data_IF_070915096032
#
_entry.id   IF_070915096032
#
_cell.length_a   1.000
_cell.length_b   1.000
_cell.length_c   1.000
_cell.angle_alpha   90.00
_cell.angle_beta   90.00
_cell.angle_gamma   90.00
#
_symmetry.space_group_name_H-M   'P 1'
#
loop_
_entity.id
_entity.type
_entity.pdbx_description
1 polymer ?
#
# COMPACT_ATOMS: atom_id res chain seq x y z
N UNK A 1 -36.71 16.87 50.86
CA UNK A 1 -35.61 15.78 51.60
C UNK A 1 -35.37 14.74 50.24
N UNK A 2 -35.22 14.73 48.86
CA UNK A 2 -34.29 15.52 48.01
C UNK A 2 -33.48 14.56 47.88
N UNK A 3 -34.11 13.48 46.88
CA UNK A 3 -32.48 12.95 46.35
C UNK A 3 -32.57 13.87 44.88
N UNK A 4 -31.86 14.71 45.24
CA UNK A 4 -30.78 15.30 43.77
C UNK A 4 -29.89 14.37 43.37
N UNK A 5 -29.88 13.33 42.75
CA UNK A 5 -29.32 12.97 41.85
C UNK A 5 -28.00 13.99 41.20
N UNK A 6 -27.49 14.33 41.45
CA UNK A 6 -26.77 15.53 40.48
C UNK A 6 -26.32 15.17 38.90
N UNK A 7 -26.72 15.76 38.33
CA UNK A 7 -26.26 15.77 36.76
C UNK A 7 -25.23 16.08 36.74
N UNK A 8 -24.12 15.00 36.71
CA UNK A 8 -22.77 15.01 35.84
C UNK A 8 -23.07 14.52 34.44
N UNK A 9 -22.97 15.76 33.92
CA UNK A 9 -22.78 15.53 32.35
C UNK A 9 -21.45 15.71 32.30
N UNK A 10 -21.23 14.12 31.94
CA UNK A 10 -19.63 13.35 31.63
C UNK A 10 -19.33 14.21 29.95
N UNK A 11 -19.20 14.87 29.61
CA UNK A 11 -19.31 15.35 28.31
C UNK A 11 -17.88 14.64 27.88
N UNK A 12 -18.15 13.48 27.64
CA UNK A 12 -17.80 12.74 26.32
C UNK A 12 -17.70 13.50 25.21
N UNK A 13 -17.01 14.41 25.04
CA UNK A 13 -16.66 14.68 23.55
C UNK A 13 -16.17 13.14 22.95
N UNK A 14 -16.58 11.75 23.51
CA UNK A 14 -16.57 11.12 22.25
C UNK A 14 -17.31 10.94 21.20
N UNK A 15 -16.80 12.12 20.25
CA UNK A 15 -17.32 11.88 18.73
C UNK A 15 -17.87 10.60 18.41
N UNK A 16 -19.04 9.93 18.29
CA UNK A 16 -19.16 8.65 17.74
C UNK A 16 -18.68 8.69 16.46
N UNK A 17 -17.84 7.49 16.17
CA UNK A 17 -17.69 7.78 15.19
C UNK A 17 -19.02 6.92 14.46
N UNK A 18 -19.51 8.25 13.74
CA UNK A 18 -20.59 7.87 13.33
C UNK A 18 -20.49 6.78 12.20
N UNK A 19 -21.59 5.50 11.95
CA UNK A 19 -21.57 4.47 11.32
C UNK A 19 -21.26 4.76 10.02
N UNK A 20 -21.97 6.41 9.62
CA UNK A 20 -21.15 6.26 8.42
C UNK A 20 -20.14 7.20 8.26
N UNK A 21 -19.02 7.32 8.96
CA UNK A 21 -17.88 8.04 8.94
C UNK A 21 -17.13 6.57 8.70
N UNK A 22 -17.09 5.40 8.86
CA UNK A 22 -16.94 4.09 9.01
C UNK A 22 -16.96 3.76 7.76
N UNK A 23 -18.07 3.60 7.07
CA UNK A 23 -18.18 3.48 5.85
C UNK A 23 -17.46 4.01 4.82
N UNK A 24 -17.76 5.94 5.01
CA UNK A 24 -17.24 6.86 3.97
C UNK A 24 -15.67 6.25 4.19
N UNK A 25 -15.07 5.89 5.32
CA UNK A 25 -13.57 5.70 4.87
C UNK A 25 -14.04 4.56 4.29
N UNK A 26 -14.01 3.41 4.12
CA UNK A 26 -13.88 2.32 3.61
C UNK A 26 -14.17 2.25 2.35
N UNK A 27 -15.13 3.26 1.92
CA UNK A 27 -15.23 3.57 0.55
C UNK A 27 -14.16 4.18 0.05
N UNK A 28 -13.86 5.25 0.86
CA UNK A 28 -12.17 6.13 0.13
C UNK A 28 -10.80 4.98 0.06
N UNK A 29 -10.43 4.31 0.93
CA UNK A 29 -9.93 2.96 1.02
C UNK A 29 -10.37 2.28 -0.52
N UNK A 30 -11.29 1.71 -0.33
CA UNK A 30 -11.33 1.16 -1.82
C UNK A 30 -11.32 1.74 -3.17
N UNK A 31 -11.60 2.85 -2.94
CA UNK A 31 -11.35 3.59 -4.34
C UNK A 31 -10.15 3.89 -4.27
N UNK A 32 -8.91 4.35 -3.16
CA UNK A 32 -7.54 4.04 -3.54
C UNK A 32 -7.00 2.51 -3.81
N UNK A 33 -7.51 1.78 -3.39
CA UNK A 33 -6.97 0.38 -3.51
C UNK A 33 -7.74 0.14 -5.01
N UNK A 34 -8.68 0.49 -5.59
CA UNK A 34 -8.65 -0.22 -7.16
C UNK A 34 -7.91 0.88 -7.76
N UNK A 35 -7.92 2.18 -7.42
CA UNK A 35 -6.58 2.98 -8.20
C UNK A 35 -5.35 2.77 -8.92
N UNK A 36 -4.93 2.24 -7.30
CA UNK A 36 -3.17 1.89 -7.08
C UNK A 36 -3.34 0.53 -7.66
N UNK A 37 -4.03 -0.89 -8.02
CA UNK A 37 -4.34 -1.71 -9.01
C UNK A 37 -3.91 -1.28 -10.42
N UNK A 38 -5.41 -0.10 -10.96
CA UNK A 38 -5.00 -0.10 -12.66
C UNK A 38 -3.57 0.79 -12.48
N UNK A 39 -3.29 1.53 -11.64
CA UNK A 39 -1.97 2.17 -12.04
C UNK A 39 -1.05 1.43 -11.86
N UNK A 40 -0.70 0.30 -10.91
CA UNK A 40 0.48 -1.18 -11.24
C UNK A 40 0.36 -1.63 -12.14
N UNK A 41 -0.82 -2.06 -12.54
CA UNK A 41 -1.45 -2.85 -13.99
C UNK A 41 -0.87 -2.42 -15.61
N UNK A 42 -0.74 -1.10 -15.10
CA UNK A 42 -0.23 -0.19 -16.06
C UNK A 42 1.19 0.00 -16.28
N UNK A 43 1.96 -0.33 -15.18
CA UNK A 43 3.55 -0.04 -14.72
C UNK A 43 3.81 -1.58 -15.46
N UNK A 44 3.16 -2.10 -15.07
CA UNK A 44 3.38 -3.78 -15.17
C UNK A 44 3.47 -4.31 -16.92
N UNK A 45 2.15 -3.66 -17.30
CA UNK A 45 1.97 -3.74 -18.71
C UNK A 45 3.29 -2.85 -19.50
N UNK A 46 3.39 -1.70 -19.31
CA UNK A 46 4.10 -0.36 -19.77
C UNK A 46 5.74 -1.11 -19.97
N UNK A 47 6.22 -1.81 -18.73
CA UNK A 47 7.78 -2.11 -18.57
C UNK A 47 7.30 -3.49 -19.75
N UNK A 48 6.71 -4.60 -19.49
CA UNK A 48 6.38 -5.85 -20.66
C UNK A 48 6.71 -5.22 -21.98
N UNK A 49 5.96 -4.30 -22.30
CA UNK A 49 5.09 -3.93 -23.76
C UNK A 49 6.67 -3.39 -24.22
N UNK A 50 7.45 -1.97 -23.46
CA UNK A 50 8.69 -1.78 -24.45
C UNK A 50 9.56 -2.27 -23.87
N UNK A 51 10.46 -3.40 -25.05
CA UNK A 51 11.86 -3.94 -24.88
C UNK A 51 12.95 -3.56 -24.08
N UNK A 52 12.88 -2.44 -24.73
CA UNK A 52 13.83 -0.90 -24.07
C UNK A 52 13.93 -0.62 -22.61
N UNK A 53 12.66 -0.89 -21.88
CA UNK A 53 12.32 -0.83 -20.75
C UNK A 53 12.83 -2.26 -19.90
N UNK A 54 13.35 -3.23 -20.38
CA UNK A 54 13.63 -4.40 -19.57
C UNK A 54 15.43 -4.61 -18.69
N UNK A 55 15.54 -4.03 -18.20
CA UNK A 55 16.70 -3.78 -17.57
C UNK A 55 15.57 -4.00 -16.34
N UNK A 56 17.66 -4.81 -15.42
CA UNK A 56 17.21 -5.31 -14.14
C UNK A 56 16.56 -4.63 -12.88
N UNK A 57 16.77 -3.20 -13.19
CA UNK A 57 16.18 -1.98 -12.03
C UNK A 57 14.57 -2.00 -12.07
N UNK A 58 13.98 -2.05 -14.03
CA UNK A 58 12.37 -1.70 -13.81
C UNK A 58 11.94 -3.37 -13.75
N UNK A 59 12.87 -4.78 -14.03
CA UNK A 59 12.06 -5.79 -13.64
C UNK A 59 11.59 -6.00 -11.72
N UNK A 60 12.71 -5.66 -11.10
CA UNK A 60 12.50 -5.44 -9.55
C UNK A 60 10.95 -4.28 -9.36
N UNK A 61 10.82 -3.15 -9.73
CA UNK A 61 9.82 -2.24 -10.08
C UNK A 61 8.29 -3.15 -10.40
N UNK A 62 8.88 -4.08 -11.39
CA UNK A 62 7.70 -4.76 -11.82
C UNK A 62 7.33 -5.69 -11.25
N UNK A 63 8.26 -6.31 -10.41
CA UNK A 63 7.87 -7.23 -9.40
C UNK A 63 7.57 -6.49 -7.81
N UNK A 64 7.63 -5.48 -7.69
CA UNK A 64 7.35 -4.81 -6.33
C UNK A 64 5.52 -3.83 -6.67
N UNK A 65 5.17 -3.60 -8.29
CA UNK A 65 3.93 -3.28 -8.81
C UNK A 65 3.03 -4.64 -8.67
N UNK A 66 3.69 -5.57 -8.84
CA UNK A 66 2.75 -7.21 -8.88
C UNK A 66 2.60 -7.72 -7.02
N UNK A 67 3.33 -7.14 -5.86
CA UNK A 67 3.50 -7.34 -5.10
C UNK A 67 2.39 -6.62 -4.54
N UNK A 68 2.65 -5.06 -4.64
CA UNK A 68 1.80 -3.90 -4.57
C UNK A 68 -0.06 -4.49 -4.79
N UNK A 69 -0.11 -4.64 -6.11
CA UNK A 69 -1.37 -5.14 -5.97
C UNK A 69 -2.18 -5.89 -6.19
N UNK A 70 -1.34 -7.40 -5.18
CA UNK A 70 -1.79 -8.25 -4.66
C UNK A 70 -2.23 -7.75 -3.11
N UNK A 71 -1.28 -7.19 -2.73
CA UNK A 71 -1.62 -6.66 -1.20
C UNK A 71 -2.75 -5.62 -1.02
N UNK A 72 -3.04 -4.60 -2.22
CA UNK A 72 -4.13 -3.70 -2.54
C UNK A 72 -5.55 -4.69 -2.92
N UNK A 73 -5.23 -6.06 -3.42
CA UNK A 73 -6.88 -6.74 -3.78
C UNK A 73 -6.99 -7.10 -2.59
N UNK A 74 -6.09 -7.77 -1.67
CA UNK A 74 -6.08 -8.57 -0.23
C UNK A 74 -6.43 -7.85 0.73
N UNK A 75 -6.63 -6.54 0.41
CA UNK A 75 -6.85 -5.48 1.56
C UNK A 75 -8.10 -5.58 2.51
N UNK A 76 -8.02 -5.57 3.41
CA UNK A 76 -9.63 -5.81 4.71
C UNK A 76 -10.30 -4.98 3.95
N UNK A 77 -10.51 -3.76 3.63
CA UNK A 77 -10.86 -2.06 3.41
C UNK A 77 -12.03 -3.07 2.22
N UNK A 78 -11.58 -3.77 0.77
CA UNK A 78 -12.16 -3.80 -0.08
C UNK A 78 -13.32 -5.04 0.09
N UNK A 79 -12.01 -5.64 0.89
CA UNK A 79 -12.91 -7.45 1.52
C UNK A 79 -14.00 -6.80 2.42
N UNK A 80 -14.24 -5.75 3.25
CA UNK A 80 -15.06 -5.59 3.81
C UNK A 80 -16.43 -4.96 3.48
N UNK A 81 -16.29 -4.19 2.70
CA UNK A 81 -17.03 -3.41 1.53
C UNK A 81 -17.39 -4.14 0.69
N UNK A 82 -17.29 -5.26 -0.10
CA UNK A 82 -18.19 -6.64 -0.72
C UNK A 82 -18.94 -7.04 0.27
N UNK A 83 -18.54 -7.58 1.63
CA UNK A 83 -19.38 -8.26 2.55
C UNK A 83 -20.59 -7.34 2.79
N UNK A 84 -20.55 -5.91 3.08
CA UNK A 84 -21.18 -4.59 3.59
C UNK A 84 -22.45 -4.55 2.21
N UNK A 85 -21.72 -4.79 0.86
CA UNK A 85 -23.06 -4.58 0.05
C UNK A 85 -23.73 -5.84 -0.01
N UNK A 86 -23.10 -6.92 0.02
CA UNK A 86 -23.45 -8.54 -0.69
C UNK A 86 -24.43 -8.51 0.59
N UNK A 87 -24.33 -8.49 1.40
CA UNK A 87 -25.00 -9.22 2.85
C UNK A 87 -24.82 -10.23 3.69
N UNK A 88 -23.21 -10.50 3.15
CA UNK A 88 -22.98 -12.42 3.47
C UNK A 88 -21.78 -11.86 4.74
N UNK A 89 -22.39 -12.52 5.57
CA UNK A 89 -21.20 -12.85 6.64
C UNK A 89 -20.54 -13.75 6.53
N UNK A 90 -19.46 -13.56 6.38
CA UNK A 90 -17.82 -14.63 6.18
C UNK A 90 -17.69 -14.84 7.69
N UNK A 91 -17.31 -16.08 7.63
CA UNK A 91 -16.91 -17.37 8.94
C UNK A 91 -15.92 -16.75 9.16
N UNK A 92 -15.05 -16.44 10.73
CA UNK A 92 -14.34 -15.63 11.18
C UNK A 92 -12.82 -16.23 10.64
N UNK A 93 -12.85 -17.19 10.22
CA UNK A 93 -11.81 -17.92 9.50
C UNK A 93 -10.87 -17.76 8.73
N UNK A 94 -12.04 -17.15 7.92
CA UNK A 94 -11.30 -16.68 6.36
C UNK A 94 -11.27 -15.00 6.43
N UNK A 95 -12.09 -14.89 7.36
CA UNK A 95 -11.53 -13.15 7.68
C UNK A 95 -9.70 -12.76 7.97
N UNK A 96 -9.70 -14.25 9.57
CA UNK A 96 -8.23 -14.09 9.94
C UNK A 96 -7.28 -14.43 8.50
N UNK A 97 -7.89 -15.67 8.02
CA UNK A 97 -6.70 -15.91 6.75
C UNK A 97 -6.38 -14.59 5.62
N UNK A 98 -7.27 -13.73 5.61
CA UNK A 98 -7.07 -13.00 4.76
C UNK A 98 -6.53 -12.14 5.28
N UNK A 99 -6.10 -11.50 6.42
CA UNK A 99 -5.61 -10.72 6.80
C UNK A 99 -4.04 -11.37 7.16
N UNK A 100 -4.22 -12.43 7.88
CA UNK A 100 -2.54 -12.87 7.73
C UNK A 100 -1.89 -12.90 6.44
N UNK A 101 -2.38 -13.25 5.33
CA UNK A 101 -2.23 -12.72 4.02
C UNK A 101 -1.59 -11.45 3.24
N UNK A 102 -2.45 -10.19 4.11
CA UNK A 102 -2.20 -8.78 4.25
C UNK A 102 -1.26 -8.18 4.55
N UNK A 103 -0.88 -8.89 5.62
CA UNK A 103 0.01 -8.71 5.94
C UNK A 103 1.60 -9.45 5.23
N UNK A 104 1.65 -10.61 4.86
CA UNK A 104 2.58 -11.21 4.50
C UNK A 104 2.64 -10.41 3.03
N UNK A 105 1.82 -9.98 2.26
CA UNK A 105 1.86 -8.83 0.71
C UNK A 105 2.48 -7.81 1.14
N UNK A 106 2.04 -7.14 2.29
CA UNK A 106 2.44 -5.63 2.78
C UNK A 106 3.93 -5.56 2.84
N UNK A 107 4.40 -6.97 3.78
CA UNK A 107 6.09 -7.07 4.41
C UNK A 107 6.87 -7.04 3.15
N UNK A 108 6.58 -8.03 2.08
CA UNK A 108 7.17 -8.31 1.11
C UNK A 108 6.98 -6.83 0.38
N UNK A 109 6.26 -6.29 -0.10
CA UNK A 109 5.82 -4.82 -1.02
C UNK A 109 7.03 -3.77 -0.35
N UNK A 110 7.29 -3.79 0.83
CA UNK A 110 8.24 -2.94 2.06
C UNK A 110 8.93 -3.48 1.68
N UNK A 111 9.73 -4.64 1.73
CA UNK A 111 11.00 -5.24 1.34
C UNK A 111 11.48 -4.73 -0.28
N UNK A 112 10.58 -4.93 -1.00
CA UNK A 112 11.30 -4.37 -2.64
C UNK A 112 11.36 -2.94 -2.24
N UNK A 113 10.57 -2.29 -1.34
CA UNK A 113 10.71 -1.11 -1.73
C UNK A 113 12.08 -0.54 -1.36
N UNK A 114 12.68 -1.33 0.10
CA UNK A 114 14.15 -0.56 0.29
C UNK A 114 15.22 -1.46 -0.50
N UNK A 115 14.59 -2.84 -1.75
CA UNK A 115 15.91 -2.84 -2.36
C UNK A 115 15.73 -2.28 -3.53
N UNK A 116 14.67 -1.40 -3.95
CA UNK A 116 14.66 -0.61 -4.72
C UNK A 116 15.48 1.02 -4.67
N UNK A 117 15.21 0.92 -3.31
CA UNK A 117 15.76 2.23 -2.81
C UNK A 117 17.07 2.59 -2.61
N UNK A 118 18.26 1.10 -2.35
CA UNK A 118 19.58 0.27 -2.05
C UNK A 118 19.84 0.66 -3.68
N UNK A 119 19.56 -0.05 -4.31
CA UNK A 119 19.64 -0.71 -5.82
C UNK A 119 19.64 1.34 -6.38
N UNK A 120 18.73 2.29 -6.16
CA UNK A 120 18.97 3.25 -6.69
C UNK A 120 20.12 4.39 -6.21
N UNK A 121 20.22 3.77 -4.65
CA UNK A 121 21.54 4.15 -4.50
C UNK A 121 22.57 4.32 -4.44
N UNK A 122 22.89 2.64 -4.70
CA UNK A 122 24.28 1.96 -5.73
C UNK A 122 24.67 2.86 -6.87
N UNK A 123 23.67 3.26 -7.59
CA UNK A 123 23.65 3.24 -9.11
C UNK A 123 23.33 5.11 -8.76
N UNK A 124 23.26 5.58 -7.58
CA UNK A 124 23.98 7.11 -8.01
C UNK A 124 25.29 7.26 -7.50
N UNK A 125 25.66 6.51 -6.40
CA UNK A 125 27.09 6.31 -5.83
C UNK A 125 28.01 6.05 -6.97
N UNK A 126 28.26 4.84 -7.69
CA UNK A 126 29.05 4.35 -8.73
C UNK A 126 29.12 4.99 -9.57
N UNK A 127 27.43 6.17 -10.22
CA UNK A 127 27.64 7.16 -11.40
C UNK A 127 28.67 8.64 -10.98
N UNK A 128 28.88 8.57 -9.69
CA UNK A 128 29.76 9.86 -9.19
C UNK A 128 31.17 9.79 -9.09
N UNK A 129 31.25 8.25 -8.74
CA UNK A 129 32.99 7.72 -8.44
C UNK A 129 32.89 7.70 -9.75
N UNK A 130 32.50 7.15 -11.03
CA UNK A 130 32.69 6.84 -12.29
C UNK A 130 32.84 8.36 -12.81
N UNK A 131 32.12 9.81 -12.83
CA UNK A 131 32.15 11.03 -13.49
C UNK A 131 33.65 11.57 -12.82
N UNK A 132 33.83 11.06 -11.20
CA UNK A 132 34.91 11.92 -10.54
C UNK A 132 36.50 11.09 -11.49
N UNK A 133 35.92 9.80 -11.65
CA UNK A 133 37.28 9.00 -12.41
C UNK A 133 37.76 9.71 -13.52
N UNK A 134 36.41 9.61 -14.85
CA UNK A 134 36.49 10.07 -15.55
C UNK A 134 37.62 11.63 -16.15
N UNK A 135 36.71 12.84 -15.03
CA UNK A 135 37.81 13.90 -14.58
C UNK A 135 38.78 13.86 -14.74
N UNK A 136 39.42 13.00 -13.77
CA UNK A 136 41.03 12.76 -13.56
C UNK A 136 41.77 12.55 -14.36
N UNK A 137 41.34 11.43 -15.27
CA UNK A 137 41.85 11.23 -16.38
C UNK A 137 41.78 11.67 -18.50
N UNK A 138 41.21 12.77 -18.13
CA UNK A 138 40.57 13.90 -19.21
C UNK A 138 41.69 15.16 -18.57
N UNK A 139 42.57 15.31 -17.56
CA UNK A 139 43.12 16.18 -17.18
C UNK A 139 44.70 15.53 -17.17
N UNK A 140 44.75 14.99 -17.25
CA UNK A 140 46.07 14.56 -17.58
C UNK A 140 46.63 13.98 -19.13
#
# INVERSE_FOLDING_TARGET
MDDTFNNDTFNDDAIPSSSAGLIAQEVIYTIFAITGVVLNVTAICTINRFKQLKTVPNLLFANWAIADSLSLLVTPSTFRLVLMIENIDLHPKYQCAVLEADLIFHNVAILLMIIISFDWCLATYFRNVLKRRVQYFVVR
#
